data_IF_243091039301
#
_entry.id   IF_243091039301
#
_cell.length_a   1.000
_cell.length_b   1.000
_cell.length_c   1.000
_cell.angle_alpha   90.00
_cell.angle_beta   90.00
_cell.angle_gamma   90.00
#
_symmetry.space_group_name_H-M   'P 1'
#
loop_
_entity.id
_entity.type
_entity.pdbx_description
1 polymer ?
#
# COMPACT_ATOMS: atom_id res chain seq x y z
N UNK A 1 -21.71 8.29 10.13
CA UNK A 1 -22.66 7.78 8.82
C UNK A 1 -21.92 6.46 9.13
N UNK A 2 -22.75 4.86 9.41
CA UNK A 2 -21.99 3.98 9.47
C UNK A 2 -21.33 3.45 8.28
N UNK A 3 -20.19 3.13 8.18
CA UNK A 3 -19.04 2.40 7.21
C UNK A 3 -20.18 1.71 7.33
N UNK A 4 -19.98 0.80 5.77
CA UNK A 4 -20.21 -0.91 5.64
C UNK A 4 -19.33 -1.64 5.40
N UNK A 5 -20.10 -3.08 5.69
CA UNK A 5 -18.72 -3.90 5.89
C UNK A 5 -17.73 -3.68 4.72
N UNK A 6 -18.92 -3.43 3.57
CA UNK A 6 -18.22 -3.66 2.08
C UNK A 6 -17.03 -2.66 2.23
N UNK A 7 -17.45 -1.72 2.34
CA UNK A 7 -15.98 -0.58 1.88
C UNK A 7 -15.08 -0.71 3.26
N UNK A 8 -14.90 -1.62 4.97
CA UNK A 8 -14.22 -1.77 5.21
C UNK A 8 -13.31 -2.75 4.71
N UNK A 9 -13.79 -4.13 3.90
CA UNK A 9 -13.41 -5.04 2.99
C UNK A 9 -12.37 -4.57 1.93
N UNK A 10 -13.13 -3.14 1.47
CA UNK A 10 -12.97 -2.61 -0.09
C UNK A 10 -11.39 -2.17 0.39
N UNK A 11 -11.37 -1.43 1.41
CA UNK A 11 -10.08 -0.39 2.30
C UNK A 11 -9.05 -1.87 2.33
N UNK A 12 -9.20 -2.80 3.36
CA UNK A 12 -8.42 -3.65 3.57
C UNK A 12 -7.76 -4.78 1.68
N UNK A 13 -8.63 -4.21 1.09
CA UNK A 13 -8.23 -5.28 -0.11
C UNK A 13 -7.28 -4.27 -0.98
N UNK A 14 -7.42 -3.13 -0.86
CA UNK A 14 -6.62 -2.16 -1.65
C UNK A 14 -5.26 -1.77 -0.75
N UNK A 15 -5.47 -1.98 0.99
CA UNK A 15 -3.83 -2.02 1.13
C UNK A 15 -3.26 -3.18 0.74
N UNK A 16 -3.55 -4.55 0.80
CA UNK A 16 -2.85 -6.05 0.43
C UNK A 16 -2.50 -5.56 -1.26
N UNK A 17 -3.27 -5.14 -1.91
CA UNK A 17 -2.76 -4.94 -3.31
C UNK A 17 -1.70 -4.09 -3.46
N UNK A 18 -1.82 -3.05 -2.64
CA UNK A 18 -0.96 -2.20 -2.44
C UNK A 18 0.92 -2.72 -1.98
N UNK A 19 0.71 -3.57 -0.84
CA UNK A 19 1.67 -4.34 -0.21
C UNK A 19 1.94 -5.28 -1.11
N UNK A 20 1.20 -5.79 -2.26
CA UNK A 20 2.21 -6.36 -3.39
C UNK A 20 2.81 -5.87 -4.21
N UNK A 21 2.05 -4.59 -4.74
CA UNK A 21 3.03 -3.82 -5.68
C UNK A 21 4.07 -3.44 -5.02
N UNK A 22 4.20 -2.76 -3.41
CA UNK A 22 5.45 -2.67 -2.80
C UNK A 22 6.81 -3.88 -3.33
N UNK A 23 6.27 -4.98 -3.03
CA UNK A 23 6.88 -6.22 -2.50
C UNK A 23 8.09 -6.41 -3.96
N UNK A 24 6.72 -6.16 -5.03
CA UNK A 24 7.06 -7.02 -6.31
C UNK A 24 8.04 -5.61 -6.81
N UNK A 25 8.41 -4.79 -6.06
CA UNK A 25 9.74 -3.63 -6.66
C UNK A 25 10.55 -3.61 -5.88
N UNK A 26 10.85 -4.45 -4.64
CA UNK A 26 11.75 -4.82 -3.55
C UNK A 26 12.60 -6.14 -4.59
N UNK A 27 12.95 -5.88 -5.60
CA UNK A 27 14.04 -6.62 -5.98
C UNK A 27 15.53 -6.22 -6.18
N UNK A 28 16.27 -6.48 -6.63
CA UNK A 28 17.87 -5.81 -7.72
C UNK A 28 18.14 -6.68 -8.64
N UNK A 29 18.25 -5.45 -9.52
CA UNK A 29 18.77 -5.62 -10.84
C UNK A 29 20.05 -5.55 -11.43
N UNK A 30 20.57 -6.33 -11.55
CA UNK A 30 21.89 -6.48 -12.11
C UNK A 30 22.31 -5.79 -13.29
N UNK A 31 23.67 -4.68 -12.75
CA UNK A 31 23.46 -3.54 -14.08
C UNK A 31 22.72 -2.25 -14.15
N UNK A 32 21.44 -2.55 -13.26
CA UNK A 32 20.65 -1.08 -13.10
C UNK A 32 21.19 -0.12 -12.50
N UNK A 33 21.58 1.19 -13.48
CA UNK A 33 22.13 2.43 -12.99
C UNK A 33 20.91 3.08 -11.65
N UNK A 34 21.70 3.82 -10.75
CA UNK A 34 21.69 4.28 -9.36
C UNK A 34 20.47 5.04 -9.55
N UNK A 35 20.07 5.47 -10.66
CA UNK A 35 19.11 6.57 -10.88
C UNK A 35 17.60 4.91 -11.11
N UNK A 36 17.62 4.82 -11.59
CA UNK A 36 17.19 3.81 -11.81
C UNK A 36 15.83 2.87 -10.22
N UNK A 37 17.09 2.44 -9.80
CA UNK A 37 17.26 1.49 -8.14
C UNK A 37 16.16 2.70 -7.45
N UNK A 38 16.68 4.09 -7.52
CA UNK A 38 16.45 4.98 -6.19
C UNK A 38 15.13 5.34 -7.09
N UNK A 39 14.52 5.74 -7.93
CA UNK A 39 12.99 5.99 -8.59
C UNK A 39 12.35 4.32 -7.83
N UNK A 40 12.65 3.19 -8.35
CA UNK A 40 12.02 2.04 -7.80
C UNK A 40 11.97 2.12 -6.55
N UNK A 41 13.16 2.26 -5.52
CA UNK A 41 12.72 2.14 -3.79
C UNK A 41 11.56 3.35 -3.75
N UNK A 42 11.72 4.37 -4.12
CA UNK A 42 10.76 5.80 -4.00
C UNK A 42 9.64 5.53 -3.90
N UNK A 43 9.04 4.80 -5.87
CA UNK A 43 7.93 4.13 -5.79
C UNK A 43 7.43 3.07 -4.51
N UNK A 44 8.47 1.95 -4.27
CA UNK A 44 7.82 1.28 -3.21
C UNK A 44 7.31 1.61 -2.07
N UNK A 45 8.10 2.74 -1.61
CA UNK A 45 7.82 3.53 -0.39
C UNK A 45 6.59 4.46 -0.83
N UNK A 46 6.25 4.61 -1.67
CA UNK A 46 5.05 5.22 -1.47
C UNK A 46 3.74 4.28 -1.67
N UNK A 47 4.28 2.89 -2.44
CA UNK A 47 2.97 2.41 -2.12
C UNK A 47 2.98 1.83 -0.78
N UNK A 48 4.08 1.36 0.35
CA UNK A 48 4.16 1.09 1.46
C UNK A 48 2.85 2.04 2.31
N UNK A 49 3.36 3.52 2.19
CA UNK A 49 2.82 4.61 2.78
C UNK A 49 1.04 4.53 2.45
N UNK A 50 0.90 4.20 1.30
CA UNK A 50 -0.90 4.27 0.79
C UNK A 50 -1.45 3.21 1.51
N UNK A 51 -1.07 2.00 1.40
CA UNK A 51 -1.51 0.93 1.97
C UNK A 51 -1.66 0.60 3.65
N UNK A 52 -0.31 1.63 4.32
CA UNK A 52 -0.66 2.26 5.67
C UNK A 52 -1.72 2.85 6.20
N UNK A 53 -2.16 4.20 5.34
CA UNK A 53 -3.37 4.98 5.08
C UNK A 53 -4.87 3.92 4.69
N UNK A 54 -4.65 3.48 4.01
CA UNK A 54 -5.91 2.45 3.68
C UNK A 54 -5.92 1.57 4.70
N UNK A 55 -5.33 1.23 5.64
CA UNK A 55 -5.11 0.45 6.65
C UNK A 55 -5.88 1.23 7.94
N UNK A 56 -5.07 2.56 8.44
CA UNK A 56 -5.89 3.38 9.06
C UNK A 56 -7.11 3.80 8.67
N UNK A 57 -7.72 4.11 7.67
CA UNK A 57 -8.84 4.33 6.95
C UNK A 57 -9.82 3.00 7.76
N UNK A 58 -9.04 1.74 7.15
CA UNK A 58 -10.06 0.43 7.77
C UNK A 58 -10.47 0.50 9.32
N UNK A 59 -9.77 1.26 10.04
CA UNK A 59 -9.84 1.09 11.33
C UNK A 59 -10.64 1.51 12.13
N UNK A 60 -10.40 2.96 11.27
CA UNK A 60 -10.96 4.37 11.64
C UNK A 60 -12.29 3.79 11.18
N UNK A 61 -12.95 3.16 10.41
CA UNK A 61 -14.16 3.26 10.21
C UNK A 61 -14.83 2.11 10.59
N UNK A 62 -14.24 1.15 11.41
CA UNK A 62 -14.69 0.29 12.33
C UNK A 62 -14.35 0.31 13.52
N UNK A 63 -14.04 1.38 14.06
CA UNK A 63 -14.23 2.35 15.72
C UNK A 63 -15.44 3.11 15.54
N UNK A 64 -16.48 3.41 14.37
CA UNK A 64 -17.55 4.29 13.98
C UNK A 64 -18.66 3.31 13.98
N UNK A 65 -18.56 1.83 14.15
CA UNK A 65 -19.81 0.77 14.69
C UNK A 65 -19.73 1.13 15.89
#
# INVERSE_FOLDING_TARGET
MSFTAQTIAELRLRAAQLRVKAAALDYKIPGEGMAAQSRRFRQAARHVQQAADYERLALLAEGEE
#
